data_IF_548756581888
#
_entry.id   IF_548756581888
#
_cell.length_a   1.000
_cell.length_b   1.000
_cell.length_c   1.000
_cell.angle_alpha   90.00
_cell.angle_beta   90.00
_cell.angle_gamma   90.00
#
_symmetry.space_group_name_H-M   'P 1'
#
loop_
_entity.id
_entity.type
_entity.pdbx_description
1 polymer ?
#
# COMPACT_ATOMS: atom_id res chain seq x y z
N UNK A 1 -10.51 14.46 -27.25
CA UNK A 1 -9.85 14.49 -26.06
C UNK A 1 -9.59 13.19 -25.12
N UNK A 2 -9.11 13.30 -24.05
CA UNK A 2 -8.10 12.29 -23.46
C UNK A 2 -9.03 12.36 -22.43
N UNK A 3 -9.81 10.88 -22.42
CA UNK A 3 -10.48 10.78 -21.33
C UNK A 3 -9.84 9.79 -20.10
N UNK A 4 -9.92 10.35 -19.35
CA UNK A 4 -9.02 9.69 -17.88
C UNK A 4 -9.57 8.27 -17.60
N UNK A 5 -8.38 7.37 -17.34
CA UNK A 5 -8.90 6.70 -16.44
C UNK A 5 -8.97 7.14 -14.32
N UNK A 6 -9.68 6.21 -13.69
CA UNK A 6 -8.95 6.91 -12.31
C UNK A 6 -8.79 5.31 -11.69
N UNK A 7 -8.75 5.17 -10.79
CA UNK A 7 -8.26 3.79 -9.84
C UNK A 7 -9.41 3.86 -9.19
N UNK A 8 -8.76 3.58 -7.78
CA UNK A 8 -9.94 3.26 -6.33
C UNK A 8 -9.63 4.77 -6.03
N UNK A 9 -11.13 5.17 -5.36
CA UNK A 9 -11.17 6.54 -5.21
C UNK A 9 -11.64 6.54 -3.72
N UNK A 10 -10.95 6.85 -2.46
CA UNK A 10 -11.49 6.99 -0.99
C UNK A 10 -12.58 7.82 -0.66
N UNK A 11 -12.64 9.35 -1.69
CA UNK A 11 -13.51 9.84 -1.12
C UNK A 11 -13.89 10.74 -2.90
N UNK A 12 -14.80 10.31 -2.95
CA UNK A 12 -15.31 11.08 -4.42
C UNK A 12 -16.31 12.15 -4.35
N UNK A 13 -15.86 13.41 -4.40
CA UNK A 13 -16.72 14.93 -3.76
C UNK A 13 -16.72 15.38 -5.25
N UNK A 14 -18.66 15.21 -5.25
CA UNK A 14 -19.15 15.70 -6.44
C UNK A 14 -20.29 17.20 -6.10
N UNK A 15 -19.64 17.98 -4.92
CA UNK A 15 -20.43 18.80 -4.66
C UNK A 15 -20.79 19.86 -5.45
N UNK A 16 -19.40 20.21 -6.51
CA UNK A 16 -19.32 21.49 -7.51
C UNK A 16 -19.21 20.47 -8.90
N UNK A 17 -19.26 19.51 -9.03
CA UNK A 17 -19.11 19.06 -10.08
C UNK A 17 -20.29 19.51 -11.32
N UNK A 18 -19.91 19.43 -13.09
CA UNK A 18 -21.10 19.76 -13.81
C UNK A 18 -21.08 18.26 -14.64
N UNK A 19 -22.10 18.12 -15.57
CA UNK A 19 -22.06 17.14 -16.74
C UNK A 19 -20.49 17.39 -17.24
N UNK A 20 -20.04 18.31 -17.73
CA UNK A 20 -18.74 18.48 -18.57
C UNK A 20 -17.61 18.13 -17.72
N UNK A 21 -17.52 18.05 -16.40
CA UNK A 21 -16.06 17.66 -15.47
C UNK A 21 -16.24 16.15 -15.49
N UNK A 22 -17.72 15.59 -15.64
CA UNK A 22 -17.40 13.65 -15.62
C UNK A 22 -17.44 13.34 -16.77
N UNK A 23 -17.58 14.13 -18.20
CA UNK A 23 -17.58 13.32 -19.20
C UNK A 23 -16.18 13.32 -19.66
N UNK A 24 -15.27 13.97 -19.06
CA UNK A 24 -14.14 13.41 -19.69
C UNK A 24 -13.54 12.10 -18.69
N UNK A 25 -14.28 11.87 -18.31
CA UNK A 25 -13.68 10.79 -16.97
C UNK A 25 -13.97 9.17 -17.62
N UNK A 26 -13.78 8.57 -18.37
CA UNK A 26 -14.08 6.98 -18.94
C UNK A 26 -14.29 6.35 -18.01
N UNK A 27 -13.17 5.76 -16.72
CA UNK A 27 -13.55 4.99 -15.82
C UNK A 27 -13.06 5.48 -14.60
N UNK A 28 -13.80 5.70 -13.57
CA UNK A 28 -13.04 5.37 -11.73
C UNK A 28 -13.25 3.58 -11.17
N UNK A 29 -12.67 3.44 -10.56
CA UNK A 29 -12.02 2.08 -10.09
C UNK A 29 -13.97 2.28 -8.79
N UNK A 30 -13.05 1.27 -7.89
CA UNK A 30 -14.00 1.43 -6.71
C UNK A 30 -13.93 2.85 -6.07
N UNK A 31 -15.02 2.93 -5.61
CA UNK A 31 -15.37 4.68 -4.69
C UNK A 31 -16.05 4.17 -3.51
N UNK A 32 -15.00 4.20 -2.50
CA UNK A 32 -15.60 4.02 -0.72
C UNK A 32 -16.65 5.01 -0.82
N UNK A 33 -16.38 6.32 -0.72
CA UNK A 33 -17.28 7.22 -0.41
C UNK A 33 -17.89 8.31 -1.30
N UNK A 34 -18.88 8.41 -1.72
CA UNK A 34 -19.11 9.18 -2.70
C UNK A 34 -19.93 10.80 -1.92
N UNK A 35 -19.55 12.10 -2.24
CA UNK A 35 -20.25 12.84 -1.52
C UNK A 35 -20.76 13.72 -2.39
N UNK A 36 -22.06 14.16 -2.55
CA UNK A 36 -23.30 14.80 -3.83
C UNK A 36 -23.94 16.12 -2.65
N UNK A 37 -24.22 17.04 -3.62
CA UNK A 37 -25.50 18.11 -3.41
C UNK A 37 -26.54 17.47 -3.89
N UNK A 38 -28.06 18.01 -3.65
CA UNK A 38 -29.15 17.67 -4.03
C UNK A 38 -29.10 17.56 -5.95
N UNK A 39 -28.44 18.98 -5.94
CA UNK A 39 -28.23 18.71 -7.25
C UNK A 39 -27.41 18.49 -8.27
N UNK A 40 -26.10 17.31 -7.82
CA UNK A 40 -25.47 16.67 -8.38
C UNK A 40 -25.55 15.33 -7.82
N UNK A 41 -26.42 14.63 -6.97
CA UNK A 41 -26.88 13.68 -7.14
C UNK A 41 -27.23 12.70 -8.61
N UNK A 42 -28.03 13.14 -9.18
CA UNK A 42 -27.89 12.61 -10.78
C UNK A 42 -26.91 12.17 -11.52
N UNK A 43 -25.74 13.35 -11.53
CA UNK A 43 -24.45 13.20 -12.17
C UNK A 43 -23.82 11.82 -11.28
N UNK A 44 -23.83 11.18 -10.33
CA UNK A 44 -23.23 10.17 -9.77
C UNK A 44 -23.86 9.04 -10.81
N UNK A 45 -25.04 8.89 -11.28
CA UNK A 45 -24.88 7.47 -12.58
C UNK A 45 -24.67 7.92 -13.88
N UNK A 46 -24.60 8.92 -13.77
CA UNK A 46 -23.98 9.30 -15.00
C UNK A 46 -22.31 8.83 -15.00
N UNK A 47 -21.56 8.41 -14.12
CA UNK A 47 -20.22 8.52 -13.74
C UNK A 47 -19.90 6.52 -13.98
N UNK A 48 -19.24 6.29 -14.98
CA UNK A 48 -18.74 4.84 -15.13
C UNK A 48 -17.59 4.21 -13.98
N UNK A 49 -18.42 4.12 -12.64
CA UNK A 49 -17.75 3.56 -11.49
C UNK A 49 -17.79 2.14 -11.42
N UNK A 50 -17.02 1.69 -10.67
CA UNK A 50 -17.16 0.10 -10.11
C UNK A 50 -17.63 0.40 -9.31
N UNK A 51 -17.30 -0.22 -8.18
CA UNK A 51 -18.24 -0.50 -6.80
C UNK A 51 -18.53 0.55 -5.81
N UNK A 52 -19.63 1.09 -5.58
CA UNK A 52 -19.84 1.90 -4.53
C UNK A 52 -20.35 1.33 -2.84
N UNK A 53 -19.27 2.32 -2.47
CA UNK A 53 -19.81 1.67 -0.87
C UNK A 53 -20.80 2.71 -0.17
N UNK A 54 -20.22 3.85 -0.24
CA UNK A 54 -21.91 4.72 0.24
C UNK A 54 -21.83 5.96 -0.69
N UNK A 55 -22.77 6.46 -0.70
CA UNK A 55 -23.15 7.73 -0.96
C UNK A 55 -23.95 8.85 0.24
N UNK A 56 -23.44 9.73 0.01
CA UNK A 56 -23.79 11.39 1.05
C UNK A 56 -24.03 12.42 0.59
N UNK A 57 -25.59 12.90 0.59
CA UNK A 57 -26.19 13.51 0.48
C UNK A 57 -25.55 15.11 1.28
N UNK A 58 -25.08 15.61 1.21
CA UNK A 58 -24.70 17.21 2.12
C UNK A 58 -25.37 18.25 1.75
N UNK A 59 -25.90 18.78 2.71
CA UNK A 59 -26.45 19.97 2.68
C UNK A 59 -25.20 21.13 2.56
N UNK A 60 -25.59 22.68 1.67
CA UNK A 60 -24.86 23.37 1.65
C UNK A 60 -24.45 23.97 3.08
N UNK A 61 -22.87 24.43 3.16
CA UNK A 61 -22.00 25.25 4.32
C UNK A 61 -21.46 24.05 4.88
N UNK A 62 -21.50 22.62 4.84
CA UNK A 62 -20.68 21.73 4.97
C UNK A 62 -19.17 21.55 4.77
N UNK A 63 -18.15 21.95 5.54
CA UNK A 63 -16.66 21.44 5.27
C UNK A 63 -16.41 20.20 5.15
N UNK A 64 -15.88 19.96 4.34
CA UNK A 64 -15.20 18.38 4.30
C UNK A 64 -13.69 18.53 4.69
N UNK A 65 -13.43 17.52 5.52
CA UNK A 65 -12.26 17.23 5.99
C UNK A 65 -12.05 15.80 5.95
N UNK A 66 -10.74 15.83 5.08
CA UNK A 66 -10.18 14.68 4.87
C UNK A 66 -9.01 13.77 5.40
N UNK A 67 -8.78 14.63 6.28
CA UNK A 67 -7.44 14.18 7.39
C UNK A 67 -8.45 13.92 8.67
N UNK A 68 -7.91 13.05 10.02
CA UNK A 68 -8.30 13.72 11.56
C UNK A 68 -8.75 14.76 11.70
N UNK A 69 -9.69 15.30 11.96
CA UNK A 69 -10.86 16.55 12.95
C UNK A 69 -10.18 16.25 14.29
N UNK A 70 -9.14 17.26 14.69
CA UNK A 70 -8.97 17.13 16.17
C UNK A 70 -9.30 18.79 16.67
N UNK A 71 -10.32 18.71 17.38
CA UNK A 71 -11.22 19.69 18.13
C UNK A 71 -9.95 19.90 19.87
N UNK A 72 -9.68 21.22 19.45
CA UNK A 72 -9.43 21.80 20.92
C UNK A 72 -9.96 22.87 20.99
N UNK A 73 -9.56 23.19 22.55
CA UNK A 73 -9.98 24.32 22.96
C UNK A 73 -9.60 25.74 21.80
N UNK A 74 -8.36 26.23 21.53
CA UNK A 74 -8.14 26.73 20.53
C UNK A 74 -9.05 26.87 18.93
N UNK A 75 -8.75 25.46 18.85
CA UNK A 75 -9.77 25.31 17.38
C UNK A 75 -10.94 25.90 17.58
N UNK A 76 -11.80 25.80 18.80
CA UNK A 76 -13.10 25.94 18.78
C UNK A 76 -12.95 27.25 19.05
N UNK A 77 -12.14 28.23 19.61
CA UNK A 77 -12.43 29.46 19.92
C UNK A 77 -12.08 30.31 17.89
N UNK A 78 -10.98 30.12 17.68
CA UNK A 78 -10.71 30.46 16.24
C UNK A 78 -12.33 30.26 15.18
N UNK A 79 -13.30 29.48 15.55
CA UNK A 79 -14.41 29.48 14.91
C UNK A 79 -15.42 30.79 14.84
N UNK A 80 -15.64 31.26 13.50
CA UNK A 80 -16.42 32.06 13.24
C UNK A 80 -16.57 32.12 11.64
N UNK A 81 -18.17 31.55 11.10
CA UNK A 81 -18.69 31.23 11.80
C UNK A 81 -19.09 29.99 12.40
N UNK A 82 -20.05 29.24 13.25
CA UNK A 82 -20.22 28.28 13.89
C UNK A 82 -19.75 26.81 12.78
N UNK A 83 -18.91 25.72 12.85
CA UNK A 83 -18.71 24.79 12.13
C UNK A 83 -19.74 23.57 11.80
N UNK A 84 -20.03 23.30 10.17
CA UNK A 84 -20.46 22.20 9.80
C UNK A 84 -19.38 21.56 9.29
N UNK A 85 -19.39 20.02 9.76
CA UNK A 85 -18.27 19.48 8.93
C UNK A 85 -18.82 17.91 8.44
N UNK A 86 -18.18 17.86 7.63
CA UNK A 86 -17.89 15.74 7.21
C UNK A 86 -16.53 15.64 7.21
N UNK A 87 -16.53 14.57 8.09
CA UNK A 87 -15.41 13.93 7.74
C UNK A 87 -15.33 12.04 7.79
N UNK A 88 -15.14 11.67 6.94
CA UNK A 88 -14.38 10.11 6.56
C UNK A 88 -13.28 9.24 7.68
N UNK A 89 -12.39 10.59 8.01
CA UNK A 89 -11.52 9.95 8.93
C UNK A 89 -12.06 10.85 10.58
N UNK A 90 -10.92 9.75 11.42
CA UNK A 90 -10.82 10.28 12.83
C UNK A 90 -11.61 11.48 13.36
N UNK A 91 -12.14 11.85 14.83
CA UNK A 91 -12.71 13.14 15.35
C UNK A 91 -12.04 12.70 16.23
N UNK A 92 -11.13 13.79 17.02
CA UNK A 92 -10.86 13.67 18.00
C UNK A 92 -10.88 14.78 18.87
N UNK A 93 -11.89 14.56 19.94
CA UNK A 93 -12.07 16.03 20.69
C UNK A 93 -11.29 16.08 22.14
N UNK A 94 -10.26 17.11 22.50
CA UNK A 94 -9.82 16.98 23.22
C UNK A 94 -10.21 17.50 25.03
N UNK A 95 -9.42 17.30 25.68
CA UNK A 95 -9.94 16.58 27.04
C UNK A 95 -9.94 18.51 27.70
N UNK A 96 -9.63 19.31 27.11
CA UNK A 96 -9.35 20.95 27.67
C UNK A 96 -10.15 21.27 27.02
N UNK A 97 -11.15 20.69 25.82
CA UNK A 97 -12.29 21.57 25.73
C UNK A 97 -13.81 21.44 26.51
N UNK A 98 -14.54 22.88 26.47
CA UNK A 98 -15.79 23.17 27.12
C UNK A 98 -16.86 22.61 26.50
N UNK A 99 -18.13 21.90 27.38
CA UNK A 99 -18.68 21.71 26.77
C UNK A 99 -19.65 22.16 25.95
N UNK A 100 -20.17 24.27 26.81
CA UNK A 100 -21.06 25.24 26.36
C UNK A 100 -20.42 25.75 24.77
N UNK A 101 -18.98 25.87 25.48
CA UNK A 101 -17.93 26.11 23.58
C UNK A 101 -18.58 25.12 22.66
N UNK A 102 -18.23 24.04 22.89
CA UNK A 102 -18.45 22.87 21.40
C UNK A 102 -19.82 22.86 21.24
N UNK A 103 -20.93 23.44 21.84
CA UNK A 103 -22.38 23.34 21.73
C UNK A 103 -22.40 24.98 20.74
N UNK A 104 -22.04 25.66 21.14
CA UNK A 104 -21.83 27.07 19.94
C UNK A 104 -20.88 27.04 19.08
N UNK A 105 -19.99 26.64 18.74
CA UNK A 105 -19.02 26.69 17.87
C UNK A 105 -19.18 25.50 17.06
N UNK A 106 -19.92 24.24 17.48
CA UNK A 106 -20.40 23.15 16.34
C UNK A 106 -21.21 23.23 16.26
N UNK A 107 -22.05 23.57 14.75
CA UNK A 107 -23.59 23.31 14.20
C UNK A 107 -24.20 21.92 14.33
N UNK A 108 -22.77 21.05 13.29
CA UNK A 108 -23.17 19.88 13.00
C UNK A 108 -21.91 18.75 12.68
N UNK A 109 -21.62 17.94 12.64
CA UNK A 109 -20.64 16.66 12.39
C UNK A 109 -21.28 15.65 11.88
N UNK A 110 -20.94 15.48 10.57
CA UNK A 110 -21.65 14.22 9.73
C UNK A 110 -20.05 13.42 9.81
N UNK A 111 -20.39 11.93 10.74
CA UNK A 111 -18.69 11.46 10.78
C UNK A 111 -18.93 10.11 10.68
N UNK A 112 -18.00 9.72 9.44
CA UNK A 112 -17.67 7.90 9.09
C UNK A 112 -16.71 7.53 9.18
N UNK A 113 -16.12 7.98 10.30
CA UNK A 113 -14.84 7.50 11.02
C UNK A 113 -14.95 7.27 12.37
N UNK A 114 -14.26 6.50 13.20
CA UNK A 114 -14.21 6.79 14.88
C UNK A 114 -14.05 7.78 14.82
N UNK A 115 -14.72 8.18 16.74
CA UNK A 115 -14.90 9.39 17.20
C UNK A 115 -14.12 9.27 18.64
N UNK A 116 -13.06 9.85 19.15
CA UNK A 116 -12.20 9.80 20.20
C UNK A 116 -12.60 10.66 21.17
N UNK A 117 -13.72 10.18 22.31
CA UNK A 117 -14.12 12.21 23.30
C UNK A 117 -13.52 11.43 24.32
N UNK A 118 -13.69 12.64 25.63
CA UNK A 118 -13.50 12.68 26.97
C UNK A 118 -14.77 12.12 27.29
N UNK A 119 -14.61 11.19 28.29
CA UNK A 119 -15.58 10.98 29.27
C UNK A 119 -16.91 11.71 29.95
N UNK A 120 -16.40 13.21 29.93
CA UNK A 120 -17.35 13.93 30.50
C UNK A 120 -17.61 15.27 29.00
N UNK A 121 -17.24 14.90 27.76
CA UNK A 121 -18.35 15.70 27.07
C UNK A 121 -18.84 14.38 25.68
N UNK A 122 -19.00 13.35 26.42
CA UNK A 122 -19.94 12.64 25.40
C UNK A 122 -21.02 12.97 25.05
N UNK A 123 -21.95 13.14 26.14
CA UNK A 123 -23.19 13.96 25.72
C UNK A 123 -22.86 15.24 24.86
N UNK A 124 -22.32 15.76 24.95
CA UNK A 124 -21.99 17.45 24.37
C UNK A 124 -21.97 17.00 22.70
N UNK A 125 -20.62 16.24 23.05
CA UNK A 125 -20.63 15.88 21.50
C UNK A 125 -21.54 14.67 20.75
N UNK A 126 -22.21 13.65 21.25
CA UNK A 126 -23.52 13.28 20.72
C UNK A 126 -24.31 14.54 20.23
N UNK A 127 -24.71 15.44 21.22
CA UNK A 127 -25.44 16.11 20.47
C UNK A 127 -25.53 17.25 19.00
N UNK A 128 -24.25 17.52 18.97
CA UNK A 128 -23.41 18.16 17.91
C UNK A 128 -23.06 17.13 16.67
N UNK A 129 -23.07 15.88 16.70
CA UNK A 129 -22.82 15.13 15.96
C UNK A 129 -23.71 13.74 15.38
N UNK A 130 -24.04 14.09 14.08
CA UNK A 130 -25.74 13.46 13.40
C UNK A 130 -24.92 11.99 12.65
N UNK A 131 -25.70 10.94 12.95
CA UNK A 131 -24.89 9.62 12.77
C UNK A 131 -24.20 9.03 11.56
N UNK A 132 -23.43 9.11 11.18
CA UNK A 132 -22.48 9.01 10.25
C UNK A 132 -22.19 7.20 10.32
N UNK A 133 -22.89 6.61 10.77
CA UNK A 133 -22.15 4.86 10.80
C UNK A 133 -20.71 4.81 11.51
N UNK A 134 -19.98 5.52 12.18
CA UNK A 134 -19.07 5.59 12.88
C UNK A 134 -19.11 5.35 14.33
N UNK A 135 -18.05 4.63 14.96
CA UNK A 135 -18.17 3.94 16.68
C UNK A 135 -17.04 5.08 17.23
N UNK A 136 -18.10 5.69 18.87
CA UNK A 136 -17.66 6.75 19.16
C UNK A 136 -17.61 6.04 20.34
N UNK A 137 -16.02 6.52 21.49
CA UNK A 137 -14.89 5.71 21.92
C UNK A 137 -15.14 6.50 23.12
N UNK A 138 -15.18 6.61 24.79
CA UNK A 138 -14.70 7.66 25.46
C UNK A 138 -13.14 7.54 25.86
N UNK A 139 -12.53 8.72 26.36
CA UNK A 139 -11.27 8.22 26.98
C UNK A 139 -11.55 9.36 28.53
N UNK A 140 -10.25 9.22 29.69
CA UNK A 140 -10.45 9.60 30.65
C UNK A 140 -9.30 10.46 30.75
N UNK A 141 -9.38 12.04 31.94
CA UNK A 141 -7.97 12.41 31.76
C UNK A 141 -6.74 12.12 31.26
N UNK A 142 -6.55 10.79 32.68
CA UNK A 142 -5.42 10.23 32.77
C UNK A 142 -5.07 9.19 31.79
N UNK A 143 -6.19 8.73 30.92
CA UNK A 143 -5.76 8.29 29.54
C UNK A 143 -5.11 9.06 28.09
N UNK A 144 -3.75 9.00 27.58
CA UNK A 144 -3.11 9.57 26.99
C UNK A 144 -4.50 8.83 25.59
N UNK A 145 -4.16 10.03 24.79
CA UNK A 145 -5.12 10.07 23.27
C UNK A 145 -4.84 9.31 22.80
N UNK A 146 -5.31 8.22 21.84
CA UNK A 146 -4.57 7.22 20.54
C UNK A 146 -3.71 7.74 20.21
N UNK A 147 -2.46 7.28 19.70
CA UNK A 147 -1.80 7.43 19.45
C UNK A 147 -1.70 6.89 17.67
N UNK A 148 -2.66 8.15 16.49
CA UNK A 148 -2.78 7.67 14.96
C UNK A 148 -1.61 7.60 14.03
N UNK A 149 -1.30 6.53 13.50
CA UNK A 149 -0.34 5.99 12.46
C UNK A 149 -0.57 6.07 10.81
N UNK A 150 -0.18 6.79 10.26
CA UNK A 150 -0.33 6.09 8.26
C UNK A 150 0.75 5.57 8.20
N UNK A 151 0.56 4.81 6.70
CA UNK A 151 1.88 4.06 6.23
C UNK A 151 2.53 3.40 6.77
N UNK A 152 3.67 3.57 6.41
CA UNK A 152 4.94 2.81 7.19
C UNK A 152 4.92 3.38 8.07
N UNK A 153 4.76 2.78 9.37
CA UNK A 153 5.58 2.91 10.70
C UNK A 153 5.80 2.26 11.17
N UNK A 154 7.37 2.24 11.45
CA UNK A 154 8.30 1.62 12.96
C UNK A 154 8.57 1.46 14.01
N UNK A 155 7.91 0.49 15.00
CA UNK A 155 7.25 0.66 16.23
C UNK A 155 9.01 0.62 16.75
N UNK A 156 9.84 1.60 17.46
CA UNK A 156 11.17 1.67 17.79
C UNK A 156 11.05 1.34 19.11
N UNK A 157 12.49 0.96 19.87
CA UNK A 157 12.61 1.31 21.55
C UNK A 157 12.24 2.87 22.18
N UNK A 158 12.71 3.32 21.17
CA UNK A 158 12.89 5.23 21.54
C UNK A 158 11.28 5.19 21.46
N UNK A 159 10.37 5.38 20.63
CA UNK A 159 9.32 5.01 20.67
C UNK A 159 8.41 5.30 21.56
N UNK A 160 8.51 3.84 21.99
CA UNK A 160 8.09 3.19 23.03
C UNK A 160 8.64 3.93 24.52
N UNK A 161 9.67 4.11 24.47
CA UNK A 161 10.29 4.99 25.74
C UNK A 161 9.50 6.30 25.73
N UNK A 162 9.70 7.04 24.89
CA UNK A 162 8.67 8.24 24.74
C UNK A 162 7.21 8.27 25.58
N UNK A 163 6.48 7.28 26.00
CA UNK A 163 5.52 7.22 26.03
C UNK A 163 5.13 7.18 27.92
N UNK A 164 4.75 8.35 28.44
CA UNK A 164 4.96 8.08 29.81
C UNK A 164 4.01 7.23 30.22
N UNK A 165 2.80 7.01 29.56
CA UNK A 165 1.84 6.03 29.76
C UNK A 165 1.27 4.91 28.90
N UNK A 166 0.86 3.43 29.13
CA UNK A 166 0.77 3.00 28.33
C UNK A 166 -0.66 3.69 27.68
N UNK A 167 -0.43 3.05 25.96
CA UNK A 167 -0.93 3.47 25.21
C UNK A 167 -1.68 3.11 24.12
N UNK A 168 -2.68 3.60 23.68
CA UNK A 168 -3.27 2.83 22.35
C UNK A 168 -2.71 3.43 21.18
N UNK A 169 -2.23 2.50 19.95
CA UNK A 169 -1.87 2.97 18.82
C UNK A 169 -2.65 2.57 17.70
N UNK A 170 -2.98 2.98 16.72
CA UNK A 170 -3.97 3.30 15.89
C UNK A 170 -2.60 2.99 14.29
N UNK A 171 -2.57 1.78 13.81
CA UNK A 171 -1.80 2.35 12.44
C UNK A 171 -3.19 1.71 11.44
N UNK A 172 -3.15 2.37 10.28
CA UNK A 172 -4.10 2.82 9.36
C UNK A 172 -2.50 2.51 7.81
N UNK A 173 -2.11 1.34 7.69
CA UNK A 173 -0.92 0.60 6.72
C UNK A 173 -0.08 -0.37 7.57
N UNK A 174 1.25 -0.12 7.41
CA UNK A 174 2.13 -1.50 7.96
C UNK A 174 2.83 -0.96 8.59
N UNK A 175 3.11 -1.39 10.07
CA UNK A 175 3.77 -1.50 11.15
C UNK A 175 4.75 -2.77 11.48
N UNK A 176 5.84 -1.55 11.62
CA UNK A 176 7.18 -2.39 11.56
C UNK A 176 7.41 -2.64 12.74
N UNK A 177 7.92 -3.35 13.40
CA UNK A 177 8.42 -4.20 14.81
C UNK A 177 9.72 -3.56 14.59
N UNK A 178 10.35 -2.72 15.20
CA UNK A 178 12.21 -3.11 15.18
C UNK A 178 12.48 -4.12 16.07
N UNK A 179 13.57 -4.89 15.54
CA UNK A 179 14.35 -6.23 15.92
C UNK A 179 14.90 -5.85 17.72
N UNK A 180 14.74 -4.32 17.98
CA UNK A 180 15.19 -4.24 18.92
C UNK A 180 14.58 -3.69 20.03
N UNK A 181 13.23 -3.76 19.81
CA UNK A 181 12.25 -4.05 20.99
C UNK A 181 11.83 -5.14 21.64
N UNK A 182 12.15 -4.90 22.74
CA UNK A 182 11.67 -6.10 23.65
C UNK A 182 10.41 -5.98 24.18
N UNK A 183 10.20 -7.19 25.13
CA UNK A 183 8.50 -7.58 25.58
C UNK A 183 8.33 -6.57 26.48
N UNK A 184 9.48 -6.04 27.56
CA UNK A 184 9.42 -4.87 28.66
C UNK A 184 8.71 -3.69 28.00
N UNK A 185 9.42 -3.42 27.23
CA UNK A 185 8.95 -1.90 26.09
C UNK A 185 7.11 -1.97 25.57
N UNK A 186 7.04 -3.17 25.53
CA UNK A 186 5.88 -3.22 25.08
C UNK A 186 4.61 -3.04 25.90
N UNK A 187 4.91 -3.09 27.37
CA UNK A 187 4.04 -2.49 28.41
C UNK A 187 3.25 -1.18 28.41
N UNK A 188 4.00 -0.18 27.82
CA UNK A 188 3.79 0.95 26.90
C UNK A 188 2.95 0.82 26.08
N UNK A 189 2.48 -0.13 25.41
CA UNK A 189 0.79 -0.27 24.29
C UNK A 189 0.05 -1.03 24.93
N UNK A 190 -0.78 -0.23 25.28
CA UNK A 190 -1.96 -0.88 25.71
C UNK A 190 -3.13 -2.04 25.24
N UNK A 191 -3.11 -1.16 23.75
CA UNK A 191 -3.56 -1.70 22.27
C UNK A 191 -3.42 -1.73 21.22
N UNK A 192 -3.83 -2.20 20.24
CA UNK A 192 -2.87 -2.29 19.04
C UNK A 192 -4.07 -2.40 18.40
N UNK A 193 -4.30 -1.35 17.23
CA UNK A 193 -5.37 -1.53 16.33
C UNK A 193 -4.73 -0.91 14.69
N UNK A 194 -4.32 -1.97 14.17
CA UNK A 194 -3.80 -2.02 13.04
C UNK A 194 -4.83 -2.72 11.69
N UNK A 195 -4.92 -1.82 10.96
CA UNK A 195 -5.58 -1.72 9.60
C UNK A 195 -4.72 -2.19 8.04
N UNK A 196 -4.35 -2.98 8.02
CA UNK A 196 -3.10 -3.67 7.16
C UNK A 196 -1.98 -4.55 7.52
N UNK A 197 -1.18 -4.60 7.30
CA UNK A 197 0.09 -5.41 7.79
C UNK A 197 1.06 -5.48 9.24
N UNK A 198 1.22 -6.07 9.76
CA UNK A 198 2.29 -6.05 11.39
C UNK A 198 3.26 -6.78 10.91
N UNK A 199 4.67 -6.52 10.39
CA UNK A 199 6.49 -7.02 9.97
C UNK A 199 6.57 -7.26 11.46
N UNK A 200 6.98 -8.08 12.31
CA UNK A 200 7.92 -8.55 13.27
C UNK A 200 8.49 -9.99 13.50
N UNK A 201 9.66 -9.81 13.96
CA UNK A 201 10.45 -11.00 14.48
C UNK A 201 9.04 -12.35 14.51
N UNK A 202 9.83 -13.78 14.81
CA UNK A 202 8.97 -14.94 15.40
C UNK A 202 8.72 -14.83 16.91
N UNK A 203 9.69 -14.47 17.26
CA UNK A 203 9.61 -14.32 18.77
C UNK A 203 8.40 -13.02 19.45
N UNK A 204 8.42 -12.58 19.11
CA UNK A 204 7.76 -11.41 18.98
C UNK A 204 6.33 -11.25 18.97
N UNK A 205 6.11 -12.45 17.84
CA UNK A 205 4.67 -12.69 17.95
C UNK A 205 3.37 -13.27 19.29
N UNK A 206 4.72 -13.74 19.92
CA UNK A 206 3.39 -14.17 21.67
C UNK A 206 3.01 -12.81 22.12
N UNK A 207 4.27 -11.99 22.29
CA UNK A 207 3.73 -10.74 22.97
C UNK A 207 3.05 -9.66 22.59
N UNK A 208 3.27 -9.75 21.22
CA UNK A 208 2.19 -8.76 20.15
C UNK A 208 1.26 -8.82 19.99
N UNK A 209 0.63 -10.42 19.99
CA UNK A 209 -0.63 -10.82 19.81
C UNK A 209 -2.19 -10.42 20.67
N UNK A 210 -1.58 -10.39 22.03
CA UNK A 210 -2.88 -10.22 23.01
C UNK A 210 -3.00 -8.65 23.07
N UNK A 211 -2.24 -7.79 22.25
CA UNK A 211 -2.52 -6.24 22.52
C UNK A 211 -2.96 -6.23 21.31
N UNK A 212 -3.30 -6.92 20.27
CA UNK A 212 -3.73 -6.63 18.77
C UNK A 212 -5.57 -6.61 19.37
N UNK A 213 -6.07 -5.75 18.95
CA UNK A 213 -7.82 -5.26 18.81
C UNK A 213 -8.48 -6.52 18.61
N UNK A 214 -9.01 -6.79 18.84
CA UNK A 214 -10.22 -7.94 18.35
C UNK A 214 -10.89 -6.88 16.57
N UNK A 215 -11.15 -6.01 16.96
CA UNK A 215 -11.30 -5.23 15.99
C UNK A 215 -10.51 -4.68 14.82
N UNK A 216 -9.06 -5.35 14.54
CA UNK A 216 -8.15 -5.13 13.98
C UNK A 216 -8.39 -6.17 12.80
N UNK A 217 -8.04 -5.79 11.25
CA UNK A 217 -8.06 -6.77 10.11
C UNK A 217 -6.90 -6.61 9.98
N UNK A 218 -5.45 -7.23 10.60
CA UNK A 218 -4.39 -6.89 10.72
C UNK A 218 -3.86 -8.43 9.86
N UNK A 219 -3.18 -8.52 8.73
CA UNK A 219 -2.05 -9.91 8.78
C UNK A 219 -1.17 -9.27 9.45
N UNK A 220 -0.41 -11.06 9.33
CA UNK A 220 0.78 -11.09 10.18
C UNK A 220 2.02 -11.31 8.93
N UNK A 221 3.07 -10.74 8.72
CA UNK A 221 4.31 -11.38 7.83
C UNK A 221 5.42 -11.60 9.16
N UNK A 222 5.24 -12.82 9.52
CA UNK A 222 6.36 -13.18 10.59
C UNK A 222 7.75 -13.54 9.56
N UNK A 223 8.99 -13.12 10.60
CA UNK A 223 10.08 -13.19 10.32
C UNK A 223 10.75 -13.83 11.33
N UNK A 224 11.83 -14.62 10.43
CA UNK A 224 11.97 -15.99 11.74
C UNK A 224 13.40 -15.07 12.22
N UNK A 225 13.73 -15.58 13.72
CA UNK A 225 14.68 -14.74 14.65
C UNK A 225 16.02 -14.26 13.59
N UNK A 226 16.34 -15.88 13.25
CA UNK A 226 17.82 -15.82 13.04
C UNK A 226 17.94 -15.81 10.73
N UNK A 227 17.34 -15.36 10.41
CA UNK A 227 16.76 -14.44 9.11
C UNK A 227 17.75 -12.99 9.17
N UNK A 228 18.55 -12.77 8.08
CA UNK A 228 18.95 -11.77 7.94
C UNK A 228 18.13 -10.84 6.55
N UNK A 229 17.46 -10.38 7.10
CA UNK A 229 16.17 -9.31 6.19
C UNK A 229 16.97 -8.42 5.07
N UNK A 230 16.47 -8.65 3.91
CA UNK A 230 17.17 -8.12 2.20
C UNK A 230 16.27 -7.25 1.69
N UNK A 231 15.95 -5.80 2.21
CA UNK A 231 14.84 -4.94 1.43
C UNK A 231 14.74 -4.61 0.55
N UNK A 232 15.57 -5.22 -0.54
CA UNK A 232 15.29 -4.35 -1.78
C UNK A 232 15.91 -5.65 -2.47
N UNK A 233 15.86 -5.51 -4.03
CA UNK A 233 16.68 -6.45 -5.24
C UNK A 233 17.85 -6.15 -4.94
N UNK A 234 18.52 -7.43 -5.26
CA UNK A 234 19.78 -7.51 -4.69
C UNK A 234 20.99 -8.46 -5.62
N UNK A 235 21.48 -7.88 -6.55
CA UNK A 235 22.56 -8.37 -7.53
C UNK A 235 23.89 -8.79 -6.25
N UNK A 236 23.89 -10.20 -6.19
CA UNK A 236 24.73 -10.82 -5.38
C UNK A 236 26.08 -10.15 -6.30
N UNK A 237 27.41 -10.53 -5.42
CA UNK A 237 28.28 -10.71 -5.98
C UNK A 237 29.30 -11.51 -5.14
N UNK A 238 30.64 -12.25 -5.36
CA UNK A 238 31.11 -12.92 -4.82
C UNK A 238 32.19 -12.18 -3.56
N UNK A 239 32.08 -11.82 -3.82
CA UNK A 239 32.74 -10.95 -2.48
C UNK A 239 32.04 -10.25 -1.74
N UNK A 240 30.75 -10.25 -1.46
CA UNK A 240 29.86 -10.17 -0.77
C UNK A 240 29.57 -11.07 0.27
N UNK A 241 29.35 -12.18 -0.75
CA UNK A 241 29.34 -13.58 0.18
C UNK A 241 30.25 -14.28 0.93
N UNK A 242 31.78 -13.57 0.78
CA UNK A 242 32.75 -14.13 1.15
C UNK A 242 32.61 -13.62 2.45
N UNK A 243 32.44 -12.91 3.00
CA UNK A 243 32.02 -12.41 4.70
C UNK A 243 31.13 -13.64 4.85
N UNK A 244 30.11 -13.94 4.67
CA UNK A 244 28.85 -14.98 4.49
C UNK A 244 29.28 -16.06 5.06
N UNK A 245 28.89 -16.51 6.19
CA UNK A 245 29.10 -18.30 6.75
C UNK A 245 27.47 -18.28 6.98
N UNK A 246 27.00 -19.16 6.09
CA UNK A 246 25.69 -20.08 6.41
C UNK A 246 24.63 -19.36 6.91
N UNK A 247 24.84 -17.86 6.23
CA UNK A 247 23.49 -16.78 6.57
C UNK A 247 22.14 -17.40 5.61
N UNK A 248 21.30 -17.32 6.87
CA UNK A 248 19.78 -17.49 6.37
C UNK A 248 19.16 -16.18 5.83
N UNK A 249 18.82 -16.12 4.93
CA UNK A 249 18.03 -14.80 4.37
C UNK A 249 16.74 -15.13 3.97
N UNK A 250 15.76 -13.75 4.45
CA UNK A 250 14.70 -13.50 4.51
C UNK A 250 14.44 -11.99 3.40
N UNK A 251 13.71 -11.80 2.35
CA UNK A 251 13.13 -10.96 1.61
C UNK A 251 11.46 -11.38 0.54
N UNK A 252 11.25 -10.16 0.51
CA UNK A 252 10.12 -10.09 -0.73
C UNK A 252 10.84 -9.37 -1.98
N UNK A 253 12.38 -9.58 -2.36
CA UNK A 253 12.43 -9.07 -3.23
C UNK A 253 13.35 -9.77 -4.35
N UNK A 254 13.60 -9.68 -5.78
CA UNK A 254 14.45 -10.57 -6.64
C UNK A 254 15.97 -10.44 -5.66
N UNK A 255 16.54 -11.90 -5.91
CA UNK A 255 17.79 -12.16 -6.17
C UNK A 255 18.64 -12.41 -7.19
N UNK A 256 19.38 -12.07 -7.15
CA UNK A 256 20.23 -11.90 -8.65
C UNK A 256 21.59 -13.00 -8.61
N UNK A 257 21.25 -14.25 -8.46
CA UNK A 257 22.68 -15.40 -8.47
C UNK A 257 23.34 -16.06 -9.62
N UNK A 258 23.06 -15.05 -11.03
CA UNK A 258 23.14 -16.06 -12.02
C UNK A 258 25.13 -15.59 -11.90
N UNK A 259 25.59 -15.26 -11.70
CA UNK A 259 27.24 -14.26 -11.71
C UNK A 259 27.83 -15.70 -10.56
N UNK A 260 27.32 -16.22 -9.41
CA UNK A 260 28.22 -16.62 -8.43
C UNK A 260 28.25 -18.58 -8.77
N UNK A 261 29.15 -18.82 -8.63
CA UNK A 261 29.87 -20.64 -8.31
C UNK A 261 28.92 -21.02 -7.44
N UNK A 262 28.22 -22.57 -7.59
CA UNK A 262 27.40 -23.35 -6.74
C UNK A 262 28.00 -23.15 -5.34
N UNK A 263 29.67 -23.66 -5.42
CA UNK A 263 30.18 -23.57 -4.34
C UNK A 263 30.30 -22.67 -3.13
N UNK A 264 29.86 -21.40 -3.73
CA UNK A 264 29.98 -20.08 -3.09
C UNK A 264 28.74 -20.05 -2.31
N UNK A 265 27.65 -20.56 -3.30
CA UNK A 265 26.27 -20.10 -2.53
C UNK A 265 26.11 -21.19 -1.46
N UNK A 266 26.61 -22.15 -1.47
CA UNK A 266 26.20 -23.43 -0.55
C UNK A 266 27.07 -23.35 0.81
N UNK A 267 28.66 -21.93 0.61
CA UNK A 267 29.45 -22.40 1.73
C UNK A 267 28.90 -20.75 2.51
N UNK A 268 27.97 -19.83 1.71
CA UNK A 268 27.72 -18.66 2.24
C UNK A 268 26.37 -18.75 2.47
N UNK A 269 25.42 -19.56 2.29
CA UNK A 269 24.01 -19.04 2.58
C UNK A 269 23.49 -20.42 2.60
N UNK A 270 22.83 -20.82 4.20
CA UNK A 270 22.14 -22.32 4.41
C UNK A 270 20.67 -22.30 3.92
N UNK A 271 20.27 -21.22 3.88
CA UNK A 271 18.51 -21.11 3.76
C UNK A 271 18.25 -19.75 3.27
N UNK A 272 16.96 -19.73 2.44
CA UNK A 272 16.43 -18.57 1.72
C UNK A 272 14.85 -19.15 1.56
N UNK A 273 14.28 -18.02 2.33
CA UNK A 273 12.76 -17.56 2.37
C UNK A 273 12.26 -16.39 1.85
N UNK A 274 11.89 -16.65 0.51
CA UNK A 274 11.47 -15.46 -0.43
C UNK A 274 10.05 -15.65 -0.75
N UNK A 275 9.60 -14.34 -1.00
CA UNK A 275 8.22 -14.31 -1.35
C UNK A 275 8.42 -13.54 -3.27
N UNK A 276 9.10 -13.38 -3.63
CA UNK A 276 9.66 -13.05 -5.01
C UNK A 276 10.89 -14.19 -5.41
N UNK A 277 10.92 -13.86 -6.90
CA UNK A 277 12.02 -14.82 -7.88
C UNK A 277 13.25 -14.63 -7.82
N UNK A 278 14.16 -15.81 -8.03
CA UNK A 278 15.41 -16.31 -7.71
C UNK A 278 16.42 -15.88 -9.16
N UNK A 279 17.34 -15.16 -9.53
CA UNK A 279 17.59 -15.45 -10.94
C UNK A 279 19.37 -16.38 -10.45
N UNK A 280 19.56 -17.20 -11.08
CA UNK A 280 20.33 -18.38 -11.13
C UNK A 280 20.90 -18.81 -12.57
N UNK A 281 22.30 -19.41 -12.17
CA UNK A 281 22.73 -20.32 -13.38
C UNK A 281 22.21 -21.72 -13.60
N UNK A 282 21.92 -22.18 -14.33
CA UNK A 282 21.31 -24.12 -14.59
C UNK A 282 22.56 -24.51 -13.29
N UNK A 283 23.88 -24.34 -13.21
CA UNK A 283 24.52 -25.20 -12.44
C UNK A 283 24.20 -25.30 -11.03
N UNK A 284 23.39 -23.90 -10.22
CA UNK A 284 23.45 -23.57 -8.94
C UNK A 284 21.80 -23.69 -8.78
N UNK A 285 20.57 -24.11 -10.08
CA UNK A 285 19.58 -24.47 -9.84
C UNK A 285 18.99 -25.54 -8.70
N UNK A 286 19.05 -26.59 -8.61
CA UNK A 286 19.48 -27.47 -8.11
C UNK A 286 19.03 -27.48 -6.52
N UNK A 287 21.20 -26.63 -6.52
CA UNK A 287 21.39 -26.20 -4.88
C UNK A 287 19.96 -25.36 -4.12
N UNK A 288 19.73 -24.28 -5.12
CA UNK A 288 18.63 -23.20 -5.01
C UNK A 288 17.31 -24.29 -4.29
N UNK A 289 16.56 -24.61 -4.95
CA UNK A 289 15.70 -25.52 -4.86
C UNK A 289 15.79 -26.45 -3.44
N UNK A 290 17.12 -27.05 -2.88
CA UNK A 290 17.15 -27.11 -1.70
C UNK A 290 17.13 -26.41 -0.49
N UNK A 291 18.07 -25.08 -0.62
CA UNK A 291 18.23 -24.20 0.08
C UNK A 291 16.51 -23.10 -0.04
N UNK A 292 15.89 -23.47 -0.44
CA UNK A 292 14.75 -22.36 -0.75
C UNK A 292 13.65 -23.24 0.38
N UNK A 293 13.00 -22.46 1.43
CA UNK A 293 12.28 -23.01 1.92
C UNK A 293 10.66 -23.04 1.47
N UNK A 294 10.10 -22.23 0.90
CA UNK A 294 8.79 -21.73 -0.05
C UNK A 294 8.95 -22.08 -1.32
N UNK A 295 7.80 -22.79 -1.38
CA UNK A 295 7.34 -23.53 -2.63
C UNK A 295 6.84 -22.47 -3.74
N UNK A 296 6.59 -21.27 -3.13
CA UNK A 296 6.20 -20.00 -4.35
C UNK A 296 6.97 -19.37 -4.58
N UNK A 297 8.61 -19.46 -4.32
CA UNK A 297 9.56 -18.54 -5.03
C UNK A 297 9.68 -19.41 -6.27
N UNK A 298 9.57 -18.99 -7.34
CA UNK A 298 10.38 -18.77 -8.49
C UNK A 298 12.12 -18.91 -9.07
N UNK A 299 12.79 -19.90 -9.15
CA UNK A 299 13.88 -20.34 -9.50
C UNK A 299 13.78 -20.01 -10.88
N UNK A 300 14.54 -19.06 -11.46
CA UNK A 300 14.87 -18.52 -12.72
C UNK A 300 16.07 -19.47 -13.01
N UNK A 301 16.98 -20.50 -14.37
CA UNK A 301 18.22 -20.88 -14.43
C UNK A 301 18.20 -19.85 -15.97
N UNK A 302 19.03 -19.16 -16.07
CA UNK A 302 18.97 -18.20 -16.99
C UNK A 302 20.72 -18.08 -17.07
N UNK A 303 21.20 -18.96 -18.40
CA UNK A 303 22.96 -18.54 -18.83
C UNK A 303 23.15 -17.77 -19.69
N UNK A 304 21.92 -17.21 -20.15
CA UNK A 304 22.13 -16.52 -21.07
C UNK A 304 21.86 -14.85 -21.33
N UNK A 305 22.12 -14.43 -21.96
CA UNK A 305 22.41 -12.09 -21.53
C UNK A 305 20.44 -12.31 -21.06
N UNK A 306 20.51 -11.25 -20.04
CA UNK A 306 19.38 -11.02 -19.62
C UNK A 306 19.02 -9.35 -19.40
N UNK A 307 17.85 -8.82 -19.77
CA UNK A 307 17.45 -7.73 -19.80
C UNK A 307 16.17 -7.46 -18.21
N UNK A 308 16.42 -7.12 -17.05
CA UNK A 308 15.67 -6.37 -16.43
C UNK A 308 14.71 -5.50 -16.54
N UNK A 309 13.60 -5.51 -16.39
CA UNK A 309 12.57 -4.57 -16.61
C UNK A 309 11.93 -3.89 -15.23
N UNK A 310 12.87 -2.99 -14.34
CA UNK A 310 12.12 -2.92 -12.67
C UNK A 310 11.42 -1.36 -12.96
N UNK A 311 11.09 -0.67 -14.21
CA UNK A 311 10.70 0.42 -14.26
C UNK A 311 10.05 0.30 -15.41
N UNK A 312 9.14 1.71 -15.78
CA UNK A 312 8.44 1.84 -16.88
C UNK A 312 9.78 2.09 -18.12
N UNK A 313 9.74 1.27 -18.85
CA UNK A 313 10.31 1.14 -20.42
C UNK A 313 9.59 1.17 -21.81
N UNK A 314 9.84 2.65 -22.58
CA UNK A 314 9.15 2.19 -23.65
C UNK A 314 10.60 1.60 -24.49
N UNK A 315 9.88 0.55 -25.30
CA UNK A 315 10.79 -0.55 -26.52
C UNK A 315 10.29 -0.28 -27.44
N UNK A 316 10.92 0.53 -28.24
CA UNK A 316 10.95 0.80 -29.85
C UNK A 316 11.48 -0.14 -30.98
N UNK A 317 11.74 -0.12 -32.40
CA UNK A 317 12.60 -0.41 -33.52
C UNK A 317 14.01 -0.24 -32.99
N UNK A 318 14.13 1.03 -32.64
CA UNK A 318 15.46 1.58 -32.02
C UNK A 318 15.84 0.11 -30.92
N UNK A 319 15.32 0.67 -29.80
CA UNK A 319 15.96 -0.24 -28.80
C UNK A 319 15.82 -2.21 -29.20
N UNK A 320 15.50 -2.57 -30.18
CA UNK A 320 15.67 -3.76 -30.75
C UNK A 320 17.03 -3.71 -31.39
N UNK A 321 16.60 -2.93 -32.14
CA UNK A 321 18.39 -2.98 -33.12
C UNK A 321 19.62 -3.13 -32.43
N UNK A 322 19.30 -2.32 -30.92
CA UNK A 322 20.29 -2.27 -30.16
C UNK A 322 20.85 -3.47 -29.30
N UNK A 323 19.85 -4.65 -29.39
CA UNK A 323 20.29 -6.11 -28.77
C UNK A 323 20.70 -6.68 -30.10
N UNK A 324 22.58 -7.08 -29.58
CA UNK A 324 22.92 -7.68 -29.99
C UNK A 324 23.16 -9.30 -30.57
N UNK A 325 22.32 -9.76 -29.56
CA UNK A 325 22.12 -10.83 -30.08
C UNK A 325 20.65 -10.89 -29.03
N UNK A 326 20.11 -12.33 -29.61
CA UNK A 326 18.77 -12.82 -28.55
C UNK A 326 18.91 -12.73 -26.96
N UNK A 327 18.02 -11.77 -26.23
CA UNK A 327 18.20 -12.27 -24.40
C UNK A 327 16.52 -12.66 -24.52
N UNK A 328 16.79 -12.93 -23.00
CA UNK A 328 16.22 -12.63 -22.07
C UNK A 328 15.50 -11.86 -21.27
N UNK A 329 14.10 -11.55 -21.19
CA UNK A 329 13.36 -10.49 -20.46
C UNK A 329 12.56 -10.97 -19.23
N UNK A 330 13.10 -10.00 -18.00
CA UNK A 330 12.62 -10.25 -16.72
C UNK A 330 12.01 -8.78 -16.46
N UNK A 331 10.39 -9.35 -16.44
CA UNK A 331 9.59 -7.88 -16.48
C UNK A 331 9.08 -8.43 -14.64
N UNK A 332 9.89 -7.20 -13.62
CA UNK A 332 9.79 -7.32 -12.42
C UNK A 332 8.42 -6.78 -11.55
N UNK A 333 7.77 -7.50 -10.77
CA UNK A 333 6.46 -6.47 -9.63
C UNK A 333 7.07 -5.09 -9.99
N UNK A 334 5.98 -4.30 -10.45
CA UNK A 334 5.87 -3.07 -10.76
C UNK A 334 7.06 -2.15 -11.73
N UNK A 335 7.66 -3.27 -12.35
CA UNK A 335 8.03 -2.94 -13.68
C UNK A 335 7.12 -2.98 -14.69
N UNK A 336 7.29 -1.91 -16.13
CA UNK A 336 6.47 -1.88 -17.57
C UNK A 336 6.95 -1.70 -18.25
N UNK A 337 7.19 -2.63 -19.24
CA UNK A 337 7.57 -2.86 -20.47
C UNK A 337 6.37 -2.51 -21.26
N UNK A 338 6.50 -1.06 -21.67
CA UNK A 338 5.86 -0.86 -23.42
C UNK A 338 6.41 -1.56 -24.75
N UNK A 339 5.65 -1.66 -25.54
CA UNK A 339 5.99 -1.99 -27.05
C UNK A 339 5.27 -0.98 -27.86
N UNK A 340 6.35 -0.56 -28.30
CA UNK A 340 6.02 0.49 -29.25
C UNK A 340 4.73 0.46 -30.90
N UNK A 341 4.17 1.04 -31.84
CA UNK A 341 3.65 0.34 -32.66
C UNK A 341 4.36 0.05 -33.77
N UNK A 342 5.77 0.25 -33.89
CA UNK A 342 6.76 0.02 -34.80
C UNK A 342 7.37 -1.24 -34.49
N UNK A 343 7.23 -2.08 -33.75
CA UNK A 343 8.16 -3.00 -32.98
C UNK A 343 6.92 -4.11 -33.96
N UNK A 344 7.56 -5.31 -34.61
CA UNK A 344 7.11 -6.19 -35.31
C UNK A 344 6.96 -7.70 -34.55
N UNK A 345 5.87 -8.20 -34.78
CA UNK A 345 6.67 -9.64 -34.46
C UNK A 345 7.38 -10.23 -34.84
N UNK A 346 8.32 -10.26 -36.00
CA UNK A 346 9.77 -10.88 -36.15
C UNK A 346 11.12 -10.22 -35.56
N UNK A 347 11.30 -8.75 -35.32
CA UNK A 347 11.78 -8.36 -34.21
C UNK A 347 11.73 -9.06 -32.80
N UNK A 348 10.40 -9.11 -32.38
CA UNK A 348 10.35 -9.90 -31.12
C UNK A 348 11.00 -11.42 -31.31
N UNK A 349 10.63 -12.23 -32.10
CA UNK A 349 11.00 -13.42 -32.59
C UNK A 349 12.52 -13.88 -32.56
N UNK A 350 13.32 -13.21 -33.30
CA UNK A 350 14.46 -12.47 -33.54
C UNK A 350 15.13 -12.24 -32.53
N UNK A 351 14.86 -11.42 -31.51
CA UNK A 351 15.55 -10.57 -30.35
C UNK A 351 15.01 -10.95 -28.88
N UNK A 352 13.66 -11.86 -28.90
CA UNK A 352 13.54 -11.98 -27.73
C UNK A 352 13.45 -13.93 -27.44
N UNK A 353 14.20 -14.52 -26.81
CA UNK A 353 14.25 -15.54 -26.92
C UNK A 353 12.94 -15.87 -25.46
N UNK A 354 13.41 -15.93 -24.63
CA UNK A 354 12.14 -15.60 -23.54
C UNK A 354 11.40 -14.94 -22.25
N UNK A 355 10.61 -14.54 -22.11
CA UNK A 355 9.97 -13.82 -21.47
C UNK A 355 9.54 -14.03 -19.97
N UNK A 356 9.74 -13.64 -18.60
CA UNK A 356 9.85 -14.02 -17.49
C UNK A 356 8.42 -12.81 -17.12
N UNK A 357 7.25 -12.44 -17.02
CA UNK A 357 6.23 -11.75 -16.36
C UNK A 357 5.58 -11.43 -15.29
N UNK A 358 6.13 -10.56 -14.69
CA UNK A 358 5.62 -10.93 -13.08
C UNK A 358 4.94 -9.34 -13.41
N UNK A 359 5.45 -8.05 -13.84
CA UNK A 359 4.73 -6.67 -13.85
C UNK A 359 3.96 -6.69 -14.89
N UNK A 360 3.87 -5.67 -15.73
CA UNK A 360 3.33 -5.14 -16.42
C UNK A 360 3.52 -4.92 -17.97
N UNK A 361 3.23 -5.79 -18.97
CA UNK A 361 3.18 -5.58 -20.46
C UNK A 361 2.15 -4.86 -21.68
N UNK A 362 2.30 -3.70 -22.02
CA UNK A 362 1.60 -3.04 -23.13
C UNK A 362 2.19 -3.33 -24.13
N UNK A 363 1.65 -3.71 -25.28
CA UNK A 363 1.86 -4.13 -26.21
C UNK A 363 0.38 -4.20 -27.56
N UNK A 364 0.85 -3.70 -28.84
CA UNK A 364 0.06 -3.69 -29.78
C UNK A 364 -0.83 -4.89 -29.76
N UNK A 365 -2.04 -5.17 -30.46
CA UNK A 365 -2.55 -6.43 -30.14
C UNK A 365 -2.61 -7.28 -31.59
N UNK A 366 -2.07 -6.92 -32.49
CA UNK A 366 -1.27 -7.88 -33.34
C UNK A 366 0.41 -8.48 -32.98
N UNK A 367 0.75 -7.82 -32.31
CA UNK A 367 2.07 -8.52 -31.59
C UNK A 367 1.84 -9.58 -30.07
N UNK A 368 0.68 -9.09 -29.53
CA UNK A 368 0.30 -9.77 -28.40
C UNK A 368 0.57 -11.59 -28.16
N UNK A 369 0.02 -12.02 -29.30
CA UNK A 369 0.12 -13.30 -29.69
C UNK A 369 1.80 -13.75 -29.60
N UNK A 370 2.69 -13.24 -30.18
CA UNK A 370 3.72 -13.19 -30.09
C UNK A 370 4.65 -13.26 -29.38
N UNK A 371 4.14 -12.21 -28.28
CA UNK A 371 5.02 -12.12 -27.02
C UNK A 371 4.22 -13.10 -25.90
N UNK A 372 2.90 -13.65 -26.37
CA UNK A 372 2.44 -14.93 -25.48
C UNK A 372 3.32 -16.09 -25.74
N UNK A 373 3.67 -16.38 -26.67
CA UNK A 373 4.86 -17.61 -27.01
C UNK A 373 5.86 -17.87 -26.35
N UNK A 374 5.96 -16.31 -26.32
CA UNK A 374 7.29 -16.22 -25.48
C UNK A 374 7.51 -16.27 -23.64
N UNK A 375 6.21 -16.25 -23.99
CA UNK A 375 6.18 -16.19 -22.17
C UNK A 375 6.57 -17.60 -21.56
N UNK A 376 7.25 -17.77 -20.41
CA UNK A 376 7.93 -19.23 -19.78
C UNK A 376 6.89 -19.17 -18.06
N UNK A 377 6.79 -17.30 -17.57
CA UNK A 377 5.65 -17.14 -16.62
C UNK A 377 5.00 -15.99 -17.03
N UNK A 378 4.05 -16.48 -16.53
CA UNK A 378 2.53 -14.95 -16.67
C UNK A 378 2.08 -14.96 -15.64
N UNK A 379 2.67 -14.22 -14.74
CA UNK A 379 2.14 -13.93 -13.38
C UNK A 379 1.79 -12.40 -13.10
N UNK A 380 1.91 -11.42 -14.50
CA UNK A 380 1.92 -10.37 -14.54
C UNK A 380 0.78 -9.78 -15.41
N UNK A 381 0.58 -8.99 -15.96
CA UNK A 381 -0.51 -8.07 -16.89
C UNK A 381 -0.43 -7.70 -18.01
N UNK A 382 -0.66 -8.64 -19.09
CA UNK A 382 -0.13 -8.09 -20.69
C UNK A 382 -1.85 -7.08 -20.92
N UNK A 383 -1.70 -6.23 -21.31
CA UNK A 383 -2.46 -4.92 -22.12
C UNK A 383 -2.55 -4.60 -23.51
N UNK A 384 -3.60 -4.26 -24.09
CA UNK A 384 -3.28 -3.49 -25.46
C UNK A 384 -2.96 -2.23 -25.75
N UNK A 385 -3.41 -1.20 -24.77
CA UNK A 385 -3.46 0.56 -24.52
C UNK A 385 -2.30 0.43 -23.32
N UNK A 386 -2.25 1.68 -23.11
CA UNK A 386 -1.43 1.94 -21.91
C UNK A 386 -2.50 3.13 -21.47
N UNK A 387 -3.61 2.50 -20.52
CA UNK A 387 -4.47 2.64 -19.31
C UNK A 387 -4.26 4.00 -18.81
N UNK A 388 -3.64 5.24 -19.44
CA UNK A 388 -3.75 6.49 -18.94
C UNK A 388 -4.48 6.77 -17.87
N UNK A 389 -3.64 5.81 -16.60
CA UNK A 389 -4.87 5.88 -15.35
C UNK A 389 -4.17 6.72 -14.11
N UNK A 390 -5.15 7.72 -13.92
CA UNK A 390 -4.61 8.10 -12.20
C UNK A 390 -4.87 6.95 -11.49
N UNK A 391 -3.80 6.41 -10.67
CA UNK A 391 -3.44 5.68 -9.54
C UNK A 391 -5.06 6.01 -8.78
N UNK A 392 -4.77 4.97 -7.84
CA UNK A 392 -5.47 5.33 -6.70
C UNK A 392 -5.44 6.46 -5.69
N UNK A 393 -6.31 6.85 -5.31
CA UNK A 393 -6.77 8.53 -5.05
C UNK A 393 -7.31 8.96 -3.66
N UNK A 394 -7.03 9.05 -2.79
CA UNK A 394 -7.34 9.17 -1.70
C UNK A 394 -9.01 9.87 -1.42
N UNK A 395 -8.47 11.48 -2.24
CA UNK A 395 -9.88 12.37 -2.47
C UNK A 395 -9.62 12.94 -3.88
N UNK A 396 -10.81 12.35 -4.76
CA UNK A 396 -10.66 13.27 -6.10
C UNK A 396 -12.29 14.18 -5.99
N UNK A 397 -12.00 15.63 -6.74
CA UNK A 397 -12.69 16.45 -6.34
C UNK A 397 -12.78 16.85 -8.07
N UNK A 398 -14.42 16.64 -8.09
CA UNK A 398 -14.14 16.97 -9.64
C UNK A 398 -15.39 18.30 -10.21
#
# INVERSE_FOLDING_TARGET
>A
MKTSIIGNVGILDLRNSTEKSIQQIKSIGNVGIAIVSTSTLPLLHQLPLGNLGMVIEIKEGYQLYTEALEINQAFLETLDPSLRALTADEVVIAYDVEAELLKEKIEDIEYYGDVSVPNHLYGAVQSVMTSGGGKMKTYDQDAEKPINKKGVFKLTPSFLESLIKPTTLSVKGILQVDERVTEDQLVHVKELQVKGVIELREHMVAHLSPLISQSSSAQMTVIPDDYTVIDRALRMKEKQLQSWKQKKLYTEHPLYMNALKRDTIERSISKIQSSSFIVTSSESEDLLYEIVDTLDTEILAIDEPYLVVEKNELWDETAFLNLQEAVVVIVVNGGELTFAENVTADMIRERIDTIYHFGTLIAPKEIQLTIKQKLEINEGKLQSEKEEGTGNVGVLKL
#
